data_IF_975727501663
#
_entry.id   IF_975727501663
#
_cell.length_a   1.000
_cell.length_b   1.000
_cell.length_c   1.000
_cell.angle_alpha   90.00
_cell.angle_beta   90.00
_cell.angle_gamma   90.00
#
_symmetry.space_group_name_H-M   'P 1'
#
loop_
_entity.id
_entity.type
_entity.pdbx_description
1 polymer ?
#
# COMPACT_ATOMS: atom_id res chain seq x y z
N UNK A 1 4.65 -33.96 14.10
CA UNK A 1 4.46 -32.87 14.70
C UNK A 1 2.84 -32.13 15.22
N UNK A 2 2.85 -31.48 16.32
CA UNK A 2 1.35 -31.17 15.76
C UNK A 2 1.71 -29.43 15.79
N UNK A 3 0.56 -29.57 14.53
CA UNK A 3 0.34 -27.86 14.44
C UNK A 3 0.57 -26.51 15.47
N UNK A 4 1.71 -26.02 15.85
CA UNK A 4 1.56 -25.52 16.55
C UNK A 4 1.58 -24.37 15.84
N UNK A 5 -0.17 -23.65 16.44
CA UNK A 5 -0.22 -22.26 15.92
C UNK A 5 0.51 -21.46 16.78
N UNK A 6 1.32 -20.63 16.25
CA UNK A 6 2.18 -19.79 17.40
C UNK A 6 1.39 -18.62 17.29
N UNK A 7 0.79 -17.87 16.36
CA UNK A 7 0.33 -16.33 16.38
C UNK A 7 -0.88 -16.37 15.08
N UNK A 8 -1.47 -15.05 15.01
CA UNK A 8 -2.24 -15.21 14.46
C UNK A 8 -1.95 -13.65 13.36
N UNK A 9 -2.30 -13.78 12.12
CA UNK A 9 -1.99 -12.63 11.00
C UNK A 9 -3.31 -11.89 10.29
N UNK A 10 -3.96 -10.97 10.76
CA UNK A 10 -5.28 -9.93 10.15
C UNK A 10 -4.23 -8.84 8.98
N UNK A 11 -5.04 -8.50 8.19
CA UNK A 11 -4.14 -7.49 7.06
C UNK A 11 -5.35 -6.05 7.67
N UNK A 12 -4.48 -5.19 7.68
CA UNK A 12 -4.87 -4.06 8.45
C UNK A 12 -4.44 -2.67 7.03
N UNK A 13 -5.83 -2.38 6.82
CA UNK A 13 -5.72 -1.65 5.68
C UNK A 13 -5.93 0.01 6.13
N UNK A 14 -4.92 0.72 5.78
CA UNK A 14 -4.67 2.09 6.42
C UNK A 14 -4.71 3.80 4.58
N UNK A 15 -5.47 4.29 4.64
CA UNK A 15 -5.04 5.69 3.42
C UNK A 15 -4.09 6.71 4.26
N UNK A 16 -3.33 6.99 3.77
CA UNK A 16 -2.85 7.98 4.04
C UNK A 16 -3.08 9.42 2.70
N UNK A 17 -3.63 10.15 3.30
CA UNK A 17 -4.06 11.21 2.22
C UNK A 17 -2.47 12.30 1.50
N UNK A 18 -3.17 13.27 0.86
CA UNK A 18 -2.55 14.24 -0.03
C UNK A 18 -1.78 15.20 0.88
N UNK A 19 -2.39 15.71 1.79
CA UNK A 19 -2.58 16.86 2.75
C UNK A 19 -1.16 17.11 3.39
N UNK A 20 -0.64 15.75 3.85
CA UNK A 20 0.80 15.65 4.50
C UNK A 20 0.63 14.66 5.57
N UNK A 21 -0.18 13.63 5.41
CA UNK A 21 0.42 12.50 6.43
C UNK A 21 -1.04 11.93 7.48
N UNK A 22 -1.96 12.73 7.20
CA UNK A 22 -2.61 11.97 7.74
C UNK A 22 -3.46 10.99 7.32
N UNK A 23 -3.84 9.96 8.40
CA UNK A 23 -4.23 8.31 8.76
C UNK A 23 -5.46 8.14 8.28
N UNK A 24 -5.89 7.95 7.86
CA UNK A 24 -7.89 7.91 7.26
C UNK A 24 -7.68 6.08 7.15
N UNK A 25 -8.78 5.71 7.66
CA UNK A 25 -9.36 4.21 7.41
C UNK A 25 -9.70 3.98 6.10
N UNK A 26 -8.85 2.96 5.72
CA UNK A 26 -9.10 2.45 4.08
C UNK A 26 -10.44 2.51 3.69
N UNK A 27 -11.59 2.39 4.32
CA UNK A 27 -12.90 2.31 3.72
C UNK A 27 -13.10 4.29 3.55
N UNK A 28 -11.86 4.96 3.18
CA UNK A 28 -12.46 6.16 2.58
C UNK A 28 -12.66 6.08 1.11
N UNK A 29 -11.90 4.56 0.47
CA UNK A 29 -11.73 4.32 -0.57
C UNK A 29 -13.19 3.40 -1.04
N UNK A 30 -14.34 3.76 -0.18
CA UNK A 30 -15.60 2.77 -0.38
C UNK A 30 -16.47 3.82 -1.30
N UNK A 31 -16.47 3.42 -2.54
CA UNK A 31 -17.29 3.88 -4.11
C UNK A 31 -16.45 5.01 -4.66
N UNK A 32 -15.24 5.16 -4.59
CA UNK A 32 -14.22 6.20 -5.30
C UNK A 32 -14.38 5.92 -6.22
N UNK A 33 -13.77 6.22 -7.31
CA UNK A 33 -13.13 6.14 -8.70
C UNK A 33 -11.86 6.04 -8.28
N UNK A 34 -11.04 5.45 -8.64
CA UNK A 34 -9.40 5.35 -8.25
C UNK A 34 -8.64 4.79 -9.47
N UNK A 35 -7.82 5.65 -9.68
CA UNK A 35 -6.61 5.35 -10.55
C UNK A 35 -5.18 4.43 -9.79
N UNK A 36 -4.52 3.70 -9.81
CA UNK A 36 -4.26 2.92 -9.14
C UNK A 36 -2.27 2.59 -9.87
N UNK A 37 -1.57 2.84 -9.33
CA UNK A 37 -0.04 2.67 -9.49
C UNK A 37 0.69 1.82 -8.66
N UNK A 38 1.56 1.26 -8.67
CA UNK A 38 2.94 0.59 -7.63
C UNK A 38 3.74 0.28 -8.60
N UNK A 39 4.82 -0.12 -7.85
CA UNK A 39 6.46 -0.19 -8.13
C UNK A 39 6.79 -1.78 -7.38
N UNK A 40 6.44 -2.56 -7.05
CA UNK A 40 6.15 -3.59 -5.77
C UNK A 40 6.16 -4.86 -6.67
N UNK A 41 6.77 -5.84 -6.16
CA UNK A 41 6.90 -7.59 -5.94
C UNK A 41 5.52 -7.87 -6.62
N UNK A 42 4.41 -7.67 -5.65
CA UNK A 42 3.17 -8.22 -5.93
C UNK A 42 2.00 -7.14 -6.27
N UNK A 43 1.93 -6.79 -7.81
CA UNK A 43 1.15 -5.70 -7.86
C UNK A 43 -0.64 -6.38 -7.56
N UNK A 44 -1.13 -7.70 -7.53
CA UNK A 44 -2.18 -7.88 -7.57
C UNK A 44 -2.73 -8.14 -6.56
N UNK A 45 -1.82 -8.35 -5.47
CA UNK A 45 -2.43 -8.24 -3.81
C UNK A 45 -2.79 -6.91 -3.17
N UNK A 46 -1.96 -5.96 -4.27
CA UNK A 46 -2.40 -4.18 -3.85
C UNK A 46 -3.42 -4.05 -4.78
N UNK A 47 -3.93 -4.45 -5.93
CA UNK A 47 -5.17 -4.29 -6.87
C UNK A 47 -6.81 -4.94 -6.08
N UNK A 48 -5.99 -6.12 -5.52
CA UNK A 48 -7.32 -6.79 -4.71
C UNK A 48 -7.14 -6.25 -3.55
N UNK A 49 -6.62 -5.76 -2.96
CA UNK A 49 -7.09 -4.83 -1.42
C UNK A 49 -7.81 -3.60 -1.42
N UNK A 50 -7.39 -2.88 -2.81
CA UNK A 50 -8.57 -2.15 -3.33
C UNK A 50 -9.94 -2.34 -3.37
N UNK A 51 -9.80 -3.63 -4.17
CA UNK A 51 -11.26 -3.54 -4.95
C UNK A 51 -12.05 -4.23 -3.34
N UNK A 52 -11.31 -4.88 -2.78
CA UNK A 52 -12.30 -5.82 -0.90
C UNK A 52 -12.55 -4.39 -0.42
N UNK A 53 -11.53 -3.26 -0.70
CA UNK A 53 -12.07 -1.91 0.44
C UNK A 53 -13.13 -1.17 0.01
N UNK A 54 -13.96 -1.32 -1.29
CA UNK A 54 -15.10 -1.31 -2.02
C UNK A 54 -14.40 -0.08 -2.92
N UNK A 55 -13.23 -0.04 -3.68
CA UNK A 55 -12.83 1.55 -4.32
C UNK A 55 -13.21 0.86 -5.76
N UNK A 56 -13.37 1.72 -6.87
CA UNK A 56 -13.70 1.69 -8.25
C UNK A 56 -12.83 2.02 -9.19
N UNK A 57 -11.76 0.64 -9.25
CA UNK A 57 -10.51 0.94 -9.84
C UNK A 57 -10.80 1.03 -11.23
N UNK A 58 -10.89 2.10 -11.57
CA UNK A 58 -10.97 2.61 -13.14
C UNK A 58 -9.81 2.57 -14.00
N UNK A 59 -9.03 2.35 -13.79
CA UNK A 59 -8.09 2.20 -14.22
C UNK A 59 -6.26 1.86 -13.87
N UNK A 60 -5.32 0.98 -13.99
CA UNK A 60 -4.21 0.86 -13.04
C UNK A 60 -3.12 0.93 -14.38
N UNK A 61 -1.57 1.21 -13.50
CA UNK A 61 -0.48 1.76 -14.13
C UNK A 61 0.46 0.54 -13.64
N UNK A 62 1.19 -0.75 -13.89
CA UNK A 62 2.16 -1.52 -12.80
C UNK A 62 3.33 -1.36 -13.41
N UNK A 63 3.96 -0.83 -12.73
CA UNK A 63 5.68 -0.83 -12.63
C UNK A 63 6.61 -2.37 -12.12
N UNK A 64 8.12 -2.04 -12.50
CA UNK A 64 8.80 -2.81 -12.03
C UNK A 64 9.26 -2.78 -10.55
N UNK A 65 9.28 -4.17 -10.13
CA UNK A 65 9.90 -3.95 -7.89
C UNK A 65 10.76 -2.81 -8.43
N UNK A 66 10.78 -2.04 -7.70
CA UNK A 66 11.88 -0.75 -7.03
C UNK A 66 12.04 0.00 -8.93
N UNK A 67 11.24 0.58 -9.13
CA UNK A 67 10.74 1.79 -10.23
C UNK A 67 11.59 2.77 -9.71
N UNK A 68 12.10 3.15 -10.77
CA UNK A 68 12.47 4.85 -10.50
C UNK A 68 11.71 5.79 -11.35
N UNK A 69 10.96 6.60 -10.31
CA UNK A 69 9.74 7.37 -11.40
C UNK A 69 10.35 8.32 -11.55
N UNK A 70 10.20 8.87 -13.13
CA UNK A 70 10.42 9.63 -13.86
C UNK A 70 9.68 10.72 -13.77
N UNK A 71 9.48 12.25 -14.07
CA UNK A 71 8.54 12.91 -14.81
C UNK A 71 7.77 12.75 -15.75
N UNK A 72 8.16 11.77 -16.94
CA UNK A 72 7.19 11.40 -17.80
C UNK A 72 6.71 10.19 -17.37
N UNK A 73 6.46 9.52 -15.96
CA UNK A 73 5.93 8.73 -15.76
C UNK A 73 4.91 9.35 -15.18
N UNK A 74 5.28 10.56 -13.83
CA UNK A 74 4.63 11.31 -13.06
C UNK A 74 3.11 11.81 -14.56
N UNK A 75 3.41 12.47 -15.07
CA UNK A 75 2.91 13.18 -16.24
C UNK A 75 2.25 12.19 -17.00
N UNK A 76 2.07 11.14 -17.05
CA UNK A 76 1.24 9.79 -18.07
C UNK A 76 0.04 9.15 -17.06
N UNK A 77 0.88 8.77 -15.54
CA UNK A 77 0.00 8.27 -14.40
C UNK A 77 -1.39 9.72 -14.47
N UNK A 78 -0.68 11.13 -13.96
CA UNK A 78 -2.02 12.20 -14.36
C UNK A 78 -3.13 12.06 -15.68
N UNK A 79 -2.48 12.05 -16.57
CA UNK A 79 -2.83 11.75 -17.78
C UNK A 79 -4.18 10.44 -17.93
N UNK A 80 -3.35 9.46 -17.38
CA UNK A 80 -4.13 8.13 -17.55
C UNK A 80 -5.68 8.62 -16.23
N UNK A 81 -5.01 9.30 -14.89
CA UNK A 81 -5.98 9.17 -14.29
C UNK A 81 -6.89 10.46 -14.51
N UNK A 82 -7.16 11.00 -15.64
CA UNK A 82 -7.67 11.50 -15.82
C UNK A 82 -9.38 11.21 -15.57
N UNK A 83 -10.62 11.70 -14.99
CA UNK A 83 -11.61 11.51 -14.53
C UNK A 83 -11.92 10.62 -13.49
N UNK A 84 -10.67 10.33 -12.67
CA UNK A 84 -10.82 9.77 -11.26
C UNK A 84 -10.86 10.57 -10.42
N UNK A 85 -11.70 10.39 -9.30
CA UNK A 85 -11.50 11.01 -7.89
C UNK A 85 -10.15 11.23 -6.89
N UNK A 86 -9.51 10.32 -7.14
CA UNK A 86 -7.77 10.00 -6.50
C UNK A 86 -6.89 9.05 -7.33
N UNK A 87 -5.68 9.10 -7.12
CA UNK A 87 -4.51 8.35 -7.62
C UNK A 87 -4.35 7.71 -6.48
N UNK A 88 -3.94 6.26 -6.34
CA UNK A 88 -4.05 5.36 -4.97
C UNK A 88 -2.36 4.56 -5.79
N UNK A 89 -1.26 4.85 -4.66
CA UNK A 89 -0.28 3.95 -5.01
C UNK A 89 0.20 3.43 -3.31
N UNK A 90 1.42 2.52 -3.50
CA UNK A 90 1.66 2.10 -2.15
C UNK A 90 2.82 2.87 -1.11
N UNK A 91 2.75 3.25 0.24
CA UNK A 91 3.86 3.52 0.59
C UNK A 91 5.59 3.74 0.32
N UNK A 92 5.04 2.50 -0.10
CA UNK A 92 7.03 2.34 -0.80
C UNK A 92 7.03 3.18 -1.83
N UNK A 93 6.05 3.26 -3.10
CA UNK A 93 6.40 4.18 -4.22
C UNK A 93 6.55 5.21 -4.07
N UNK A 94 5.47 5.89 -2.88
CA UNK A 94 5.12 7.37 -2.77
C UNK A 94 6.90 8.20 -2.45
N UNK A 95 7.63 7.45 -1.84
CA UNK A 95 9.05 7.75 -1.36
C UNK A 95 9.81 7.33 -2.24
N UNK A 96 9.30 7.18 -3.30
CA UNK A 96 10.02 7.43 -4.82
C UNK A 96 9.94 7.96 -5.46
N UNK A 97 8.74 8.83 -5.68
CA UNK A 97 8.35 9.56 -6.82
C UNK A 97 9.08 11.37 -6.16
N UNK A 98 9.94 11.98 -7.44
CA UNK A 98 10.49 13.10 -7.59
C UNK A 98 9.08 14.25 -7.05
N UNK A 99 9.03 14.40 -5.46
CA UNK A 99 8.31 15.52 -4.64
C UNK A 99 7.00 14.96 -4.03
N UNK A 100 7.64 13.72 -3.91
CA UNK A 100 6.72 12.51 -2.66
C UNK A 100 5.39 12.92 -3.23
N UNK A 101 4.66 13.17 -1.56
CA UNK A 101 2.98 13.79 -2.08
C UNK A 101 2.62 14.41 -2.82
N UNK A 102 3.50 15.54 -2.64
CA UNK A 102 2.97 16.99 -3.88
C UNK A 102 3.24 16.48 -5.37
N UNK A 103 4.09 15.13 -5.98
CA UNK A 103 4.69 15.16 -6.80
C UNK A 103 3.20 14.98 -8.23
N UNK A 104 1.52 14.16 -7.60
CA UNK A 104 0.69 13.76 -8.13
C UNK A 104 -0.11 14.68 -7.32
N UNK A 105 -1.43 15.16 -8.05
CA UNK A 105 -2.59 16.02 -7.80
C UNK A 105 -3.61 14.72 -6.76
N UNK A 106 -3.96 15.03 -5.66
CA UNK A 106 -5.22 13.55 -5.12
C UNK A 106 -4.33 12.69 -4.88
N UNK A 107 -2.69 12.61 -4.70
CA UNK A 107 -2.57 11.04 -4.66
C UNK A 107 -2.23 11.03 -3.23
N UNK A 108 -3.15 9.29 -2.75
CA UNK A 108 -2.96 8.70 -1.43
C UNK A 108 -2.52 7.83 -1.47
N UNK A 109 -2.05 7.09 -0.31
CA UNK A 109 -0.94 5.55 0.16
C UNK A 109 -1.72 4.65 0.55
N UNK A 110 -1.97 3.32 -0.14
CA UNK A 110 -2.35 2.60 0.34
C UNK A 110 -1.60 1.81 1.32
N UNK A 111 -1.64 1.70 2.88
CA UNK A 111 -0.83 1.14 3.64
C UNK A 111 -1.49 -0.64 3.77
N UNK A 112 -0.44 -1.63 3.88
CA UNK A 112 -0.77 -3.32 3.80
C UNK A 112 -0.14 -3.24 4.47
N UNK A 113 -0.08 -3.62 6.32
CA UNK A 113 0.15 -3.84 7.06
C UNK A 113 -0.17 -5.14 7.59
N UNK A 114 0.87 -5.95 8.34
CA UNK A 114 0.03 -7.34 8.44
C UNK A 114 -0.16 -7.21 10.08
N UNK A 115 -1.05 -7.43 11.21
CA UNK A 115 -0.79 -7.38 12.31
C UNK A 115 -0.96 -8.26 13.16
N UNK A 116 0.25 -8.73 14.27
CA UNK A 116 0.06 -10.43 14.14
C UNK A 116 -0.65 -10.47 15.63
N UNK A 117 -1.22 -10.84 16.08
CA UNK A 117 -1.87 -11.46 17.45
C UNK A 117 -0.88 -12.53 17.97
N UNK A 118 -0.25 -12.36 19.46
CA UNK A 118 0.44 -13.05 20.11
C UNK A 118 2.20 -12.54 19.82
N UNK A 119 2.32 -11.21 20.08
CA UNK A 119 3.48 -10.58 19.27
C UNK A 119 4.73 -10.81 20.52
N UNK A 120 4.21 -10.84 21.85
CA UNK A 120 5.16 -10.79 22.84
C UNK A 120 5.52 -12.70 22.49
N UNK A 121 5.27 -13.42 22.69
CA UNK A 121 5.39 -15.01 22.71
C UNK A 121 6.47 -15.26 21.22
N UNK A 122 6.13 -14.36 20.12
CA UNK A 122 6.58 -14.01 18.87
C UNK A 122 8.08 -14.11 19.19
N UNK A 123 8.17 -12.69 20.06
CA UNK A 123 9.24 -11.90 20.11
C UNK A 123 10.31 -12.77 21.11
N UNK A 124 9.51 -13.55 22.45
CA UNK A 124 10.48 -14.18 23.15
C UNK A 124 10.81 -15.68 22.43
N UNK A 125 10.42 -16.17 21.94
CA UNK A 125 11.00 -17.29 20.48
C UNK A 125 11.84 -16.67 19.90
N UNK A 126 12.23 -16.08 18.95
CA UNK A 126 13.19 -14.61 17.98
C UNK A 126 14.23 -14.67 19.29
N UNK A 127 13.79 -14.04 20.36
CA UNK A 127 15.07 -13.81 21.37
C UNK A 127 16.13 -15.14 21.88
N UNK A 128 14.67 -16.22 22.34
CA UNK A 128 15.50 -17.95 22.61
C UNK A 128 16.32 -18.33 21.35
N UNK A 129 15.97 -17.82 20.13
CA UNK A 129 16.81 -18.19 19.36
C UNK A 129 18.11 -17.95 18.85
N UNK A 130 17.81 -16.53 19.00
CA UNK A 130 19.78 -15.70 18.54
C UNK A 130 20.43 -15.74 19.80
N UNK A 131 19.80 -16.05 21.01
CA UNK A 131 20.46 -15.99 22.39
C UNK A 131 21.32 -17.61 22.48
N UNK A 132 20.97 -18.41 21.41
CA UNK A 132 22.06 -19.68 21.30
C UNK A 132 23.12 -20.06 20.46
N UNK A 133 24.52 -18.92 20.69
CA UNK A 133 25.57 -18.82 20.30
C UNK A 133 25.91 -19.17 21.63
#
# INVERSE_FOLDING_TARGET
>A
APDIRICDARTVTSCVDFDGGRQEPGSMLKDKKVFAFCGIANPARFLSSLKELGALVEGSRLFLDHHKYSAADLESIEAAAAGCELIVTTQKDICRLPGGYGALKGVCTLNIAAEIDGEAEILSLIMKGIRRE
#
